data_IF_351187535517
#
_entry.id   IF_351187535517
#
_cell.length_a   1.000
_cell.length_b   1.000
_cell.length_c   1.000
_cell.angle_alpha   90.00
_cell.angle_beta   90.00
_cell.angle_gamma   90.00
#
_symmetry.space_group_name_H-M   'P 1'
#
loop_
_entity.id
_entity.type
_entity.pdbx_description
1 polymer ?
#
# COMPACT_ATOMS: atom_id res chain seq x y z
N UNK A 1 -21.46 -34.87 -1.37
CA UNK A 1 -20.13 -34.12 -1.16
C UNK A 1 -18.82 -34.84 -0.93
N UNK A 2 -18.16 -35.28 -1.87
CA UNK A 2 -16.90 -35.81 -1.82
C UNK A 2 -16.06 -34.24 -2.78
N UNK A 3 -14.91 -33.89 -1.77
CA UNK A 3 -14.28 -33.42 -1.60
C UNK A 3 -12.90 -34.23 -2.32
N UNK A 4 -12.41 -34.62 -3.17
CA UNK A 4 -10.68 -35.13 -3.28
C UNK A 4 -9.85 -34.48 -3.12
N UNK A 5 -8.94 -34.57 -2.21
CA UNK A 5 -8.12 -34.00 -2.17
C UNK A 5 -7.23 -34.48 -3.40
N UNK A 6 -7.01 -33.57 -4.07
CA UNK A 6 -5.30 -33.47 -5.17
C UNK A 6 -4.71 -34.14 -4.48
N UNK A 7 -3.64 -35.19 -5.21
CA UNK A 7 -2.35 -35.85 -4.30
C UNK A 7 -1.23 -34.85 -4.94
N UNK A 8 -0.62 -34.98 -3.79
CA UNK A 8 0.51 -33.51 -4.41
C UNK A 8 1.45 -33.64 -5.44
N UNK A 9 1.19 -35.26 -5.58
CA UNK A 9 1.78 -35.76 -7.28
C UNK A 9 1.68 -35.31 -8.29
N UNK A 10 0.25 -35.13 -8.33
CA UNK A 10 -0.60 -34.75 -9.24
C UNK A 10 -0.56 -33.30 -9.67
N UNK A 11 -0.32 -32.11 -8.39
CA UNK A 11 0.09 -31.55 -8.31
C UNK A 11 1.59 -31.17 -8.77
N UNK A 12 2.54 -31.53 -8.93
CA UNK A 12 3.77 -31.74 -8.76
C UNK A 12 4.06 -31.74 -10.61
N UNK A 13 2.96 -33.07 -11.10
CA UNK A 13 3.13 -33.23 -12.83
C UNK A 13 2.14 -32.03 -13.27
N UNK A 14 1.39 -31.54 -12.79
CA UNK A 14 0.62 -30.63 -13.21
C UNK A 14 1.64 -28.90 -13.55
N UNK A 15 2.43 -29.08 -12.40
CA UNK A 15 3.62 -28.25 -12.46
C UNK A 15 4.48 -28.22 -13.76
N UNK A 16 5.04 -29.50 -13.37
CA UNK A 16 6.16 -29.68 -14.62
C UNK A 16 5.82 -29.58 -16.16
N UNK A 17 4.61 -30.20 -16.08
CA UNK A 17 3.23 -30.00 -17.65
C UNK A 17 3.60 -28.64 -17.81
N UNK A 18 2.71 -27.41 -16.82
CA UNK A 18 2.65 -26.40 -17.80
C UNK A 18 4.51 -25.14 -17.42
N UNK A 19 4.88 -25.86 -16.98
CA UNK A 19 6.55 -25.54 -17.56
C UNK A 19 6.76 -25.81 -18.85
N UNK A 20 6.51 -26.64 -19.30
CA UNK A 20 6.76 -27.25 -20.89
C UNK A 20 5.57 -26.96 -21.91
N UNK A 21 4.56 -26.16 -21.42
CA UNK A 21 3.58 -25.48 -22.87
C UNK A 21 3.72 -24.26 -22.13
N UNK A 22 3.27 -23.59 -23.01
CA UNK A 22 2.84 -21.99 -22.93
C UNK A 22 1.64 -21.70 -21.65
N UNK A 23 2.36 -20.43 -20.81
CA UNK A 23 1.06 -20.31 -19.14
C UNK A 23 -0.44 -20.47 -20.19
N UNK A 24 -1.10 -21.51 -19.64
CA UNK A 24 -2.68 -21.39 -20.06
C UNK A 24 -3.53 -20.05 -19.91
N UNK A 25 -4.56 -19.89 -20.76
CA UNK A 25 -5.18 -18.38 -21.02
C UNK A 25 -5.64 -17.63 -19.87
N UNK A 26 -6.17 -18.55 -18.57
CA UNK A 26 -6.86 -18.58 -17.56
C UNK A 26 -5.45 -17.79 -16.58
N UNK A 27 -4.59 -18.55 -16.47
CA UNK A 27 -3.25 -17.86 -15.67
C UNK A 27 -2.59 -17.28 -15.96
N UNK A 28 -2.71 -16.47 -17.04
CA UNK A 28 -1.84 -15.44 -17.93
C UNK A 28 -2.97 -14.48 -17.51
N UNK A 29 -4.45 -14.90 -17.58
CA UNK A 29 -5.54 -13.34 -17.27
C UNK A 29 -5.32 -13.45 -16.03
N UNK A 30 -5.18 -14.03 -14.91
CA UNK A 30 -5.09 -13.64 -13.10
C UNK A 30 -3.92 -13.16 -12.91
N UNK A 31 -2.51 -13.49 -13.57
CA UNK A 31 -1.26 -12.97 -13.51
C UNK A 31 -1.46 -11.36 -13.46
N UNK A 32 -2.00 -11.35 -15.17
CA UNK A 32 -2.10 -9.85 -15.76
C UNK A 32 -3.18 -8.66 -14.71
N UNK A 33 -4.34 -9.40 -14.42
CA UNK A 33 -4.91 -8.32 -13.36
C UNK A 33 -4.25 -8.24 -12.23
N UNK A 34 -3.82 -9.24 -10.96
CA UNK A 34 -2.95 -8.96 -10.65
C UNK A 34 -1.50 -8.15 -10.49
N UNK A 35 -1.67 -8.47 -11.86
CA UNK A 35 0.39 -7.46 -12.30
C UNK A 35 0.04 -5.25 -12.08
N UNK A 36 -1.08 -5.46 -12.94
CA UNK A 36 -1.88 -4.04 -13.35
C UNK A 36 -2.46 -3.72 -11.60
N UNK A 37 -3.27 -4.32 -10.78
CA UNK A 37 -2.98 -4.19 -9.55
C UNK A 37 -1.73 -3.31 -8.62
N UNK A 38 -0.99 -4.31 -8.61
CA UNK A 38 0.37 -4.32 -8.05
C UNK A 38 0.81 -2.75 -8.68
N UNK A 39 0.80 -3.12 -9.81
CA UNK A 39 1.48 -1.23 -10.42
C UNK A 39 1.10 -0.13 -10.06
N UNK A 40 -0.34 0.21 -9.88
CA UNK A 40 -0.89 0.78 -8.91
C UNK A 40 -0.78 0.96 -7.98
N UNK A 41 -0.62 -0.06 -7.05
CA UNK A 41 -0.38 0.10 -5.41
C UNK A 41 1.05 0.74 -5.44
N UNK A 42 1.70 0.11 -6.45
CA UNK A 42 3.54 0.61 -6.91
C UNK A 42 3.47 2.09 -6.44
N UNK A 43 2.84 2.48 -7.59
CA UNK A 43 3.16 4.18 -8.05
C UNK A 43 2.24 4.64 -6.35
N UNK A 44 1.54 4.31 -6.09
CA UNK A 44 0.54 4.81 -5.05
C UNK A 44 1.87 5.27 -3.91
N UNK A 45 2.25 3.77 -3.67
CA UNK A 45 3.75 3.96 -2.85
C UNK A 45 4.75 5.00 -3.00
N UNK A 46 5.11 5.04 -4.00
CA UNK A 46 6.64 5.95 -4.57
C UNK A 46 5.71 7.20 -4.72
N UNK A 47 4.37 7.43 -5.08
CA UNK A 47 4.10 9.08 -4.32
C UNK A 47 4.08 9.57 -3.56
N UNK A 48 3.18 8.20 -2.54
CA UNK A 48 3.26 8.82 -0.58
C UNK A 48 4.81 8.67 -0.53
N UNK A 49 5.70 8.44 -0.63
CA UNK A 49 7.13 8.06 0.10
C UNK A 49 7.64 9.47 -0.65
N UNK A 50 7.69 9.50 -1.86
CA UNK A 50 8.37 11.23 -2.72
C UNK A 50 7.47 12.21 -1.15
N UNK A 51 6.46 12.43 -1.36
CA UNK A 51 5.79 13.50 -0.30
C UNK A 51 5.80 13.42 0.54
N UNK A 52 6.36 12.52 1.74
CA UNK A 52 6.92 12.10 2.89
C UNK A 52 8.43 12.49 3.08
N UNK A 53 8.88 12.50 1.88
CA UNK A 53 10.46 12.82 2.51
C UNK A 53 11.09 13.99 2.98
N UNK A 54 10.58 14.95 2.46
CA UNK A 54 10.18 16.13 3.54
C UNK A 54 10.02 15.81 4.76
N UNK A 55 9.06 15.53 4.78
CA UNK A 55 8.61 15.14 6.57
C UNK A 55 9.37 14.46 7.37
N UNK A 56 9.62 13.80 6.40
CA UNK A 56 10.47 12.17 7.55
C UNK A 56 11.81 13.05 7.96
N UNK A 57 12.41 14.07 7.11
CA UNK A 57 13.95 14.59 7.44
C UNK A 57 13.50 15.84 9.07
N UNK A 58 12.32 16.54 8.33
CA UNK A 58 12.11 17.35 9.48
C UNK A 58 11.95 16.59 10.55
N UNK A 59 10.80 15.23 11.17
CA UNK A 59 10.68 14.43 12.07
C UNK A 59 12.52 14.09 12.85
N UNK A 60 12.46 13.73 11.85
CA UNK A 60 14.71 13.40 12.53
C UNK A 60 14.98 14.26 12.98
N UNK A 61 14.94 15.87 12.60
CA UNK A 61 15.93 16.62 12.87
C UNK A 61 15.25 16.85 13.89
N UNK A 62 13.62 17.15 14.35
CA UNK A 62 12.86 17.30 15.58
C UNK A 62 13.63 16.18 17.05
N UNK A 63 13.41 15.18 17.00
CA UNK A 63 13.84 14.05 17.37
C UNK A 63 15.34 14.06 17.66
N UNK A 64 16.25 14.53 16.64
CA UNK A 64 17.96 14.97 17.28
C UNK A 64 18.14 16.04 17.76
N UNK A 65 17.17 16.99 18.17
CA UNK A 65 16.83 18.27 18.71
C UNK A 65 16.60 18.37 20.33
N UNK A 66 15.78 17.76 20.13
CA UNK A 66 14.27 17.84 21.32
C UNK A 66 14.54 16.33 21.47
N UNK A 67 14.59 16.31 22.87
CA UNK A 67 14.89 15.05 23.59
C UNK A 67 13.34 14.62 23.78
N UNK A 68 13.29 13.48 23.71
CA UNK A 68 11.50 12.69 23.96
C UNK A 68 10.85 13.04 25.30
N UNK A 69 11.93 13.08 26.65
CA UNK A 69 10.91 13.69 27.93
C UNK A 69 11.01 14.88 27.70
N UNK A 70 11.59 16.20 26.89
CA UNK A 70 10.80 17.47 26.83
C UNK A 70 10.02 18.03 25.99
N UNK A 71 9.31 16.62 24.70
CA UNK A 71 9.16 16.97 23.55
C UNK A 71 7.28 17.10 23.83
N UNK A 72 6.95 16.94 25.02
CA UNK A 72 5.22 17.29 25.12
C UNK A 72 5.24 18.52 25.29
N UNK A 73 6.66 19.47 25.78
CA UNK A 73 6.06 20.48 25.22
C UNK A 73 6.07 21.39 24.57
N UNK A 74 5.83 20.52 23.20
CA UNK A 74 5.24 20.78 21.88
C UNK A 74 4.32 20.21 20.94
N UNK A 75 3.75 19.05 21.68
CA UNK A 75 3.08 18.21 21.01
C UNK A 75 1.93 17.58 22.20
N UNK A 76 0.53 17.62 21.84
CA UNK A 76 -0.19 17.05 22.74
C UNK A 76 0.10 15.74 22.62
N UNK A 77 0.23 14.46 24.02
CA UNK A 77 0.40 13.47 24.36
C UNK A 77 0.30 12.57 23.05
N UNK A 78 -0.52 12.28 22.32
CA UNK A 78 -1.49 11.44 21.51
C UNK A 78 -0.78 11.52 19.95
N UNK A 79 -0.26 12.97 19.66
CA UNK A 79 0.56 13.49 18.68
C UNK A 79 1.64 13.31 18.90
N UNK A 80 2.59 13.32 20.19
CA UNK A 80 4.06 12.67 20.68
C UNK A 80 3.67 11.54 20.03
N UNK A 81 3.23 10.60 20.83
CA UNK A 81 2.89 9.05 20.43
C UNK A 81 3.34 8.49 19.13
N UNK A 82 2.35 8.87 18.51
CA UNK A 82 2.12 9.31 16.40
C UNK A 82 3.72 9.41 16.26
N UNK A 83 4.17 10.56 16.27
CA UNK A 83 5.52 10.92 16.26
C UNK A 83 6.52 10.03 16.38
N UNK A 84 6.22 9.80 17.82
CA UNK A 84 7.81 9.11 18.08
C UNK A 84 7.19 7.44 17.22
N UNK A 85 6.14 7.16 17.22
CA UNK A 85 6.37 5.43 16.47
C UNK A 85 6.45 5.75 15.00
N UNK A 86 5.81 7.24 14.27
CA UNK A 86 6.30 7.54 12.80
C UNK A 86 7.95 7.21 12.62
N UNK A 87 8.56 8.36 13.69
CA UNK A 87 9.77 8.23 13.33
C UNK A 87 10.85 6.86 13.74
N UNK A 88 10.78 5.87 14.42
CA UNK A 88 11.01 4.64 14.94
C UNK A 88 10.62 3.78 13.87
N UNK A 89 9.63 3.93 12.97
CA UNK A 89 8.99 3.50 11.60
C UNK A 89 10.23 3.89 10.70
N UNK A 90 10.59 5.13 10.48
CA UNK A 90 10.82 5.70 8.93
C UNK A 90 12.27 5.83 9.26
N UNK A 91 12.96 5.44 10.50
CA UNK A 91 14.27 5.22 10.78
C UNK A 91 15.22 6.20 9.51
N UNK A 92 14.86 7.39 10.02
CA UNK A 92 15.66 8.38 8.76
C UNK A 92 16.59 8.42 9.12
N UNK A 93 17.78 8.36 8.15
CA UNK A 93 19.12 8.72 8.27
C UNK A 93 19.28 9.99 7.75
N UNK A 94 19.52 10.83 9.01
CA UNK A 94 20.02 12.55 8.51
C UNK A 94 21.93 12.67 8.15
N UNK A 95 21.91 12.32 6.89
CA UNK A 95 23.49 13.04 6.14
C UNK A 95 24.33 14.08 7.13
N UNK A 96 23.89 15.05 8.00
CA UNK A 96 24.60 15.90 8.81
C UNK A 96 23.85 16.41 10.11
N UNK A 97 24.02 16.13 11.18
CA UNK A 97 24.05 17.24 12.43
C UNK A 97 23.86 18.70 12.22
N UNK A 98 22.69 19.02 11.30
CA UNK A 98 21.94 20.57 11.51
C UNK A 98 22.28 21.15 12.42
N UNK A 99 23.92 21.56 12.85
CA UNK A 99 24.14 22.33 14.00
C UNK A 99 23.88 23.95 13.72
N UNK A 100 22.46 24.28 13.86
CA UNK A 100 22.46 25.69 13.10
C UNK A 100 20.73 26.06 15.02
N UNK A 101 20.89 27.63 14.99
CA UNK A 101 20.37 27.94 16.30
C UNK A 101 18.58 27.77 15.50
N UNK A 102 17.99 26.27 15.15
CA UNK A 102 16.66 26.57 14.82
C UNK A 102 15.86 26.65 16.12
N UNK A 103 14.57 27.21 16.23
CA UNK A 103 13.49 27.28 17.36
C UNK A 103 13.23 26.23 16.91
N UNK A 104 13.08 25.12 17.98
CA UNK A 104 11.95 23.93 18.29
C UNK A 104 10.59 24.20 17.79
N UNK A 105 10.24 25.23 18.58
CA UNK A 105 8.86 25.13 18.65
C UNK A 105 8.43 25.67 16.88
N UNK A 106 9.06 26.63 16.54
CA UNK A 106 8.91 26.93 15.30
C UNK A 106 9.03 25.44 14.18
N UNK A 107 10.01 24.47 14.79
CA UNK A 107 10.14 23.36 14.22
C UNK A 107 8.68 22.42 14.07
N UNK A 108 8.62 22.41 15.33
CA UNK A 108 6.86 21.36 15.47
C UNK A 108 6.21 22.37 14.84
N UNK A 109 5.35 23.43 14.43
CA UNK A 109 4.63 24.03 14.16
C UNK A 109 4.87 23.48 12.30
N UNK A 110 6.25 23.72 11.65
CA UNK A 110 6.51 23.57 10.67
C UNK A 110 5.89 22.30 10.19
N UNK A 111 6.30 20.91 11.07
CA UNK A 111 5.71 19.55 11.10
C UNK A 111 4.57 19.50 10.94
N UNK A 112 3.50 20.15 12.22
CA UNK A 112 2.33 19.84 11.77
C UNK A 112 1.88 20.45 10.24
N UNK A 113 2.05 21.81 10.15
CA UNK A 113 1.70 22.62 8.78
C UNK A 113 1.90 21.30 7.93
N UNK A 114 3.28 20.98 7.79
CA UNK A 114 3.72 19.90 6.43
C UNK A 114 3.26 18.51 6.64
N UNK A 115 2.41 17.89 7.65
CA UNK A 115 1.04 16.67 8.02
C UNK A 115 -0.09 17.36 7.32
N UNK A 116 -0.43 18.61 7.61
CA UNK A 116 -1.61 19.13 6.99
C UNK A 116 -1.79 19.39 5.72
N UNK A 117 -0.32 19.79 5.04
CA UNK A 117 -0.60 19.83 4.04
C UNK A 117 -0.53 18.76 2.73
N UNK A 118 0.42 17.70 3.54
CA UNK A 118 0.27 16.20 2.64
C UNK A 118 -0.69 16.10 3.10
N UNK A 119 -1.46 15.71 4.10
CA UNK A 119 -2.82 15.25 3.97
C UNK A 119 -4.26 15.63 2.97
N UNK A 120 -4.16 17.25 3.02
CA UNK A 120 -5.02 17.97 2.13
C UNK A 120 -4.66 17.38 0.87
N UNK A 121 -3.52 17.23 0.40
CA UNK A 121 -2.68 17.19 -1.50
C UNK A 121 -3.01 15.57 -1.19
N UNK A 122 -3.11 14.57 -0.26
CA UNK A 122 -3.31 13.17 -1.09
C UNK A 122 -4.81 12.86 -1.00
N UNK A 123 -5.94 13.48 -0.22
CA UNK A 123 -6.91 13.69 -0.38
C UNK A 123 -7.60 14.24 -1.75
N UNK A 124 -6.83 14.81 -2.33
CA UNK A 124 -7.56 15.48 -3.59
C UNK A 124 -6.77 14.27 -4.59
N UNK A 125 -5.31 14.20 -4.11
CA UNK A 125 -4.76 13.46 -5.10
C UNK A 125 -5.33 11.63 -5.58
N UNK A 126 -5.54 10.91 -4.38
CA UNK A 126 -5.79 9.27 -4.28
C UNK A 126 -7.03 9.43 -5.14
N UNK A 127 -8.02 10.18 -5.24
CA UNK A 127 -9.45 9.74 -5.71
C UNK A 127 -9.42 9.54 -7.28
N UNK A 128 -8.19 10.52 -7.87
CA UNK A 128 -7.91 11.27 -9.15
C UNK A 128 -7.03 10.01 -9.96
N UNK A 129 -6.54 8.80 -8.83
CA UNK A 129 -6.14 7.57 -9.71
C UNK A 129 -7.00 7.17 -10.44
N UNK A 130 -7.01 6.79 -11.65
CA UNK A 130 -6.91 5.76 -12.41
C UNK A 130 -6.92 4.74 -12.33
N UNK A 131 -8.61 3.75 -11.91
CA UNK A 131 -8.62 2.49 -11.64
C UNK A 131 -9.01 1.88 -13.06
N UNK A 132 -9.89 2.48 -14.07
CA UNK A 132 -10.18 1.80 -15.12
C UNK A 132 -9.19 0.76 -15.92
N UNK A 133 -8.13 0.75 -15.87
CA UNK A 133 -7.80 -0.39 -16.65
C UNK A 133 -7.62 -1.71 -15.57
N UNK A 134 -7.19 -1.57 -14.44
CA UNK A 134 -7.49 -2.62 -13.55
C UNK A 134 -9.03 -3.30 -13.45
N UNK A 135 -10.06 -2.16 -13.51
CA UNK A 135 -11.07 -2.78 -13.42
C UNK A 135 -11.68 -3.42 -14.62
N UNK A 136 -10.73 -3.06 -15.45
CA UNK A 136 -11.03 -3.67 -17.06
C UNK A 136 -10.12 -4.91 -17.35
N UNK A 137 -9.41 -5.40 -16.41
CA UNK A 137 -8.57 -6.41 -16.17
C UNK A 137 -9.31 -7.41 -15.00
N UNK A 138 -10.09 -6.73 -14.35
CA UNK A 138 -10.96 -7.33 -13.22
C UNK A 138 -12.18 -8.26 -13.73
N UNK A 139 -12.75 -7.69 -14.90
CA UNK A 139 -13.83 -7.24 -15.48
C UNK A 139 -13.20 -8.87 -16.48
N UNK A 140 -12.29 -8.42 -17.37
CA UNK A 140 -12.17 -9.97 -18.06
C UNK A 140 -11.79 -10.74 -17.35
N UNK A 141 -11.33 -11.24 -16.36
CA UNK A 141 -10.97 -11.99 -15.69
C UNK A 141 -12.09 -12.44 -14.91
N UNK A 142 -13.20 -11.91 -14.55
CA UNK A 142 -14.59 -12.18 -13.93
C UNK A 142 -15.16 -13.25 -15.50
N UNK A 143 -15.33 -12.43 -16.30
CA UNK A 143 -16.21 -12.98 -17.53
C UNK A 143 -15.69 -14.31 -17.62
N UNK A 144 -13.77 -14.26 -18.12
CA UNK A 144 -13.09 -15.57 -18.90
C UNK A 144 -12.39 -16.48 -18.31
N UNK A 145 -12.40 -16.34 -16.80
CA UNK A 145 -11.40 -17.42 -16.20
C UNK A 145 -11.93 -18.71 -16.49
N UNK A 146 -13.04 -18.70 -15.85
CA UNK A 146 -13.80 -20.21 -15.84
C UNK A 146 -14.06 -20.76 -16.52
N UNK A 147 -14.17 -20.04 -18.02
CA UNK A 147 -14.27 -20.61 -19.40
C UNK A 147 -12.97 -21.37 -19.99
N UNK A 148 -12.11 -20.38 -19.79
CA UNK A 148 -10.72 -20.66 -20.46
C UNK A 148 -10.17 -21.91 -19.22
N UNK A 149 -10.75 -22.05 -17.75
CA UNK A 149 -10.11 -22.91 -17.47
C UNK A 149 -10.67 -24.27 -17.72
N UNK A 150 -12.10 -23.76 -17.88
CA UNK A 150 -12.92 -25.26 -18.49
C UNK A 150 -12.31 -26.27 -19.54
N UNK A 151 -11.98 -25.36 -20.53
CA UNK A 151 -11.50 -25.57 -21.90
C UNK A 151 -10.15 -26.12 -21.58
N UNK A 152 -9.35 -25.97 -20.57
CA UNK A 152 -8.02 -26.27 -20.39
C UNK A 152 -7.70 -27.63 -19.86
N UNK A 153 -8.96 -27.70 -18.43
CA UNK A 153 -9.10 -29.25 -17.82
C UNK A 153 -9.92 -30.24 -17.93
N UNK A 154 -10.89 -29.48 -18.96
CA UNK A 154 -11.86 -30.31 -19.70
C UNK A 154 -13.26 -30.84 -18.80
N UNK A 155 -13.04 -30.02 -17.48
CA UNK A 155 -14.01 -30.43 -16.41
C UNK A 155 -14.60 -29.27 -15.90
N UNK A 156 -15.89 -28.90 -15.91
CA UNK A 156 -16.73 -27.74 -14.97
C UNK A 156 -16.57 -27.81 -13.99
N UNK A 157 -17.06 -28.70 -13.31
CA UNK A 157 -16.89 -29.04 -11.79
C UNK A 157 -14.88 -27.93 -11.50
N UNK A 158 -14.30 -28.94 -12.11
CA UNK A 158 -12.80 -28.66 -11.60
C UNK A 158 -12.26 -27.44 -11.67
N UNK A 159 -13.07 -26.61 -13.29
CA UNK A 159 -12.62 -25.11 -13.41
C UNK A 159 -13.27 -24.38 -12.21
N UNK A 160 -14.61 -24.49 -11.58
CA UNK A 160 -15.43 -23.68 -11.13
C UNK A 160 -14.71 -23.97 -9.40
N UNK A 161 -13.84 -25.15 -9.35
CA UNK A 161 -13.14 -25.41 -7.77
C UNK A 161 -12.18 -23.59 -7.85
N UNK A 162 -12.11 -23.19 -6.72
CA UNK A 162 -11.21 -22.40 -6.26
C UNK A 162 -11.24 -21.01 -7.29
N UNK A 163 -12.31 -20.88 -7.91
CA UNK A 163 -13.01 -19.65 -8.87
C UNK A 163 -13.38 -18.75 -7.74
N UNK A 164 -13.00 -17.33 -7.68
CA UNK A 164 -13.41 -16.31 -6.76
C UNK A 164 -13.65 -15.14 -7.59
N UNK A 165 -14.33 -14.30 -7.72
CA UNK A 165 -15.10 -13.22 -7.98
C UNK A 165 -13.97 -12.19 -7.75
N UNK A 166 -13.56 -11.42 -8.51
CA UNK A 166 -12.55 -9.61 -8.47
C UNK A 166 -13.13 -9.17 -8.36
N UNK A 167 -13.69 -8.55 -6.78
CA UNK A 167 -14.56 -6.98 -7.07
C UNK A 167 -13.64 -6.10 -7.98
N UNK A 168 -14.73 -4.76 -8.00
CA UNK A 168 -14.10 -4.04 -9.14
C UNK A 168 -13.60 -2.97 -7.64
N UNK A 169 -12.11 -2.60 -8.42
CA UNK A 169 -11.48 -1.72 -7.44
C UNK A 169 -12.04 -0.28 -7.31
N UNK A 170 -11.94 -0.28 -6.12
CA UNK A 170 -12.33 1.56 -5.55
C UNK A 170 -11.36 2.27 -5.39
N UNK A 171 -11.63 3.85 -5.00
CA UNK A 171 -11.06 4.55 -4.21
C UNK A 171 -10.44 4.36 -2.70
N UNK A 172 -11.90 3.29 -2.04
CA UNK A 172 -12.28 3.04 -0.93
C UNK A 172 -10.67 2.22 -0.52
N UNK A 173 -10.95 1.16 -1.60
CA UNK A 173 -9.63 0.30 -1.23
C UNK A 173 -8.31 0.74 -1.12
N UNK A 174 -7.65 1.50 -1.85
CA UNK A 174 -6.71 2.61 -1.82
C UNK A 174 -6.69 3.07 -0.50
N UNK A 175 -7.54 3.86 -0.08
CA UNK A 175 -7.57 4.41 1.03
C UNK A 175 -7.52 3.68 2.41
N UNK A 176 -7.41 2.54 2.50
CA UNK A 176 -7.29 1.57 3.03
C UNK A 176 -6.21 0.75 3.51
N UNK A 177 -5.13 0.88 1.91
CA UNK A 177 -3.77 0.38 1.72
C UNK A 177 -3.14 1.81 2.02
N UNK A 178 -3.52 3.18 2.20
CA UNK A 178 -2.61 4.19 2.23
C UNK A 178 -3.20 5.43 2.88
N UNK A 179 -3.56 4.76 4.36
CA UNK A 179 -4.30 5.64 4.73
C UNK A 179 -3.57 7.67 5.35
N UNK A 180 -4.13 8.01 5.28
CA UNK A 180 -3.62 9.94 6.19
C UNK A 180 -2.60 9.64 7.33
N UNK A 181 -1.88 11.02 7.29
CA UNK A 181 -0.66 11.13 8.25
C UNK A 181 -1.82 11.45 9.63
N UNK A 182 -1.50 11.22 10.77
CA UNK A 182 -2.12 11.35 12.04
C UNK A 182 -2.49 13.21 12.15
N UNK A 183 -3.15 13.38 12.68
CA UNK A 183 -3.55 14.92 12.91
C UNK A 183 -3.00 15.10 13.96
N UNK A 184 -1.54 16.07 14.42
CA UNK A 184 -0.92 16.90 14.79
C UNK A 184 -1.38 17.83 15.73
N UNK A 185 -1.66 18.04 16.92
CA UNK A 185 -1.56 18.86 17.65
C UNK A 185 -0.49 19.77 18.66
N UNK A 186 -0.33 21.01 18.81
CA UNK A 186 0.71 21.38 19.70
C UNK A 186 -0.30 21.41 21.52
N UNK A 187 0.85 21.14 22.24
CA UNK A 187 0.78 21.34 23.42
C UNK A 187 -0.18 22.66 24.01
N UNK A 188 -0.30 23.68 23.15
CA UNK A 188 -1.21 25.16 23.74
C UNK A 188 -2.43 25.41 23.36
N UNK A 189 -2.65 24.37 22.01
CA UNK A 189 -3.77 24.57 21.35
C UNK A 189 -5.16 23.85 22.13
#
# INVERSE_FOLDING_TARGET
>A
MWSLPLSNDDLQTFQHLVMSFDTPAYMRRARDMESEWNAVVSMCRRQQQTWQEVIRIKVAQFFVRVNIATASEYFASESLEALICLHEEWQTELKSRTCGPVNSRRLAVDIRNSFERFNNRWRVWLPEVDLSQVNARRQAYNDFYVLEKECAVRSAQVARAGFEQAPMATADDLWGLFPELPALRLSNE
#
